data_IF_584212299647
#
_entry.id   IF_584212299647
#
_cell.length_a   1.000
_cell.length_b   1.000
_cell.length_c   1.000
_cell.angle_alpha   90.00
_cell.angle_beta   90.00
_cell.angle_gamma   90.00
#
_symmetry.space_group_name_H-M   'P 1'
#
loop_
_entity.id
_entity.type
_entity.pdbx_description
1 polymer ?
#
# COMPACT_ATOMS: atom_id res chain seq x y z
N UNK A 1 0.98 -80.32 37.14
CA UNK A 1 1.95 -79.57 38.58
C UNK A 1 3.50 -79.72 38.20
N UNK A 2 4.21 -78.44 37.52
CA UNK A 2 5.53 -78.16 37.97
C UNK A 2 5.79 -76.69 37.68
N UNK A 3 6.86 -76.40 38.40
CA UNK A 3 6.94 -74.78 38.20
C UNK A 3 8.03 -73.78 37.49
N UNK A 4 7.38 -72.43 36.87
CA UNK A 4 8.76 -71.66 37.28
C UNK A 4 9.89 -71.78 36.32
N UNK A 5 10.31 -71.47 34.92
CA UNK A 5 11.59 -70.60 35.13
C UNK A 5 11.40 -69.63 34.65
N UNK A 6 11.88 -68.26 35.48
CA UNK A 6 12.17 -66.62 35.07
C UNK A 6 13.00 -66.63 33.85
N UNK A 7 12.71 -66.69 32.81
CA UNK A 7 13.71 -65.99 31.74
C UNK A 7 12.75 -65.00 31.12
N UNK A 8 13.57 -63.14 31.73
CA UNK A 8 12.69 -61.91 30.99
C UNK A 8 13.28 -61.08 29.96
N UNK A 9 13.15 -61.60 28.56
CA UNK A 9 14.95 -60.85 28.20
C UNK A 9 13.99 -59.55 27.70
N UNK A 10 14.16 -58.19 28.23
CA UNK A 10 14.73 -57.56 27.58
C UNK A 10 14.41 -56.49 26.45
N UNK A 11 13.49 -56.91 25.82
CA UNK A 11 13.15 -56.05 24.62
C UNK A 11 11.99 -54.89 24.97
N UNK A 12 12.56 -54.28 25.52
CA UNK A 12 11.85 -53.22 25.88
C UNK A 12 12.53 -51.41 25.68
N UNK A 13 13.48 -52.12 24.74
CA UNK A 13 14.46 -50.91 24.24
C UNK A 13 14.25 -50.38 22.81
N UNK A 14 13.04 -50.56 22.05
CA UNK A 14 12.98 -50.08 20.94
C UNK A 14 12.37 -48.42 21.37
N UNK A 15 13.50 -47.83 21.29
CA UNK A 15 13.02 -46.50 21.63
C UNK A 15 12.09 -45.83 20.73
N UNK A 16 11.23 -45.44 20.78
CA UNK A 16 10.42 -44.48 19.89
C UNK A 16 10.84 -43.30 19.86
N UNK A 17 12.02 -43.34 19.34
CA UNK A 17 12.49 -41.42 18.80
C UNK A 17 12.15 -41.33 18.13
N UNK A 18 10.58 -40.85 17.88
CA UNK A 18 9.76 -39.69 17.15
C UNK A 18 9.53 -38.43 17.12
N UNK A 19 10.79 -38.11 17.12
CA UNK A 19 11.16 -37.09 17.19
C UNK A 19 10.09 -35.93 16.31
N UNK A 20 9.58 -36.22 16.09
CA UNK A 20 8.53 -34.95 14.83
C UNK A 20 8.98 -33.66 15.11
N UNK A 21 9.62 -32.95 14.82
CA UNK A 21 9.48 -31.33 14.61
C UNK A 21 8.53 -31.15 13.72
N UNK A 22 7.59 -29.76 14.55
CA UNK A 22 6.34 -29.74 13.91
C UNK A 22 6.59 -29.26 12.10
N UNK A 23 5.87 -29.75 11.66
CA UNK A 23 5.73 -29.81 10.06
C UNK A 23 5.29 -28.19 9.58
N UNK A 24 5.97 -27.54 8.76
CA UNK A 24 4.68 -25.91 8.94
C UNK A 24 3.05 -26.17 8.21
N UNK A 25 2.47 -25.93 8.54
CA UNK A 25 1.03 -25.96 7.63
C UNK A 25 0.78 -24.83 7.25
N UNK A 26 0.02 -24.34 6.01
CA UNK A 26 0.00 -23.59 5.21
C UNK A 26 -1.74 -22.94 6.14
N UNK A 27 -1.99 -21.74 5.73
CA UNK A 27 -3.22 -21.02 6.59
C UNK A 27 -4.26 -21.82 5.50
N UNK A 28 -5.70 -21.91 6.11
CA UNK A 28 -6.61 -22.02 5.37
C UNK A 28 -7.00 -21.16 4.32
N UNK A 29 -7.92 -21.68 2.96
CA UNK A 29 -8.28 -20.85 2.16
C UNK A 29 -9.13 -19.74 2.67
N UNK A 30 -8.63 -18.12 2.22
CA UNK A 30 -9.16 -17.10 2.24
C UNK A 30 -9.27 -16.07 1.28
N UNK A 31 -9.92 -15.20 1.13
CA UNK A 31 -10.40 -14.23 0.37
C UNK A 31 -10.10 -12.87 0.84
N UNK A 32 -9.24 -12.13 0.17
CA UNK A 32 -8.64 -10.50 1.13
C UNK A 32 -9.24 -9.61 -0.19
N UNK A 33 -9.41 -8.42 0.35
CA UNK A 33 -9.85 -7.31 -0.65
C UNK A 33 -8.29 -6.18 -0.93
N UNK A 34 -8.80 -6.10 -2.42
CA UNK A 34 -7.91 -5.19 -2.98
C UNK A 34 -8.25 -3.72 -3.03
N UNK A 35 -7.44 -3.18 -3.13
CA UNK A 35 -7.75 -1.24 -3.25
C UNK A 35 -7.09 -1.19 -4.80
N UNK A 36 -8.44 -0.41 -5.62
CA UNK A 36 -7.75 -0.51 -7.10
C UNK A 36 -8.33 0.73 -7.46
N UNK A 37 -9.27 1.71 -6.88
CA UNK A 37 -9.62 2.75 -6.79
C UNK A 37 -10.07 3.73 -5.82
N UNK A 38 -10.23 4.98 -5.98
CA UNK A 38 -10.33 5.57 -4.87
C UNK A 38 -11.94 5.26 -4.52
N UNK A 39 -12.63 5.15 -5.31
CA UNK A 39 -14.26 4.49 -4.74
C UNK A 39 -13.89 3.34 -3.54
N UNK A 40 -12.78 2.64 -3.58
CA UNK A 40 -12.54 1.82 -2.60
C UNK A 40 -11.59 2.24 -1.35
N UNK A 41 -11.57 3.19 -1.53
CA UNK A 41 -11.08 4.45 -0.36
C UNK A 41 -12.36 4.49 0.58
N UNK A 42 -13.23 5.23 0.04
CA UNK A 42 -14.66 5.59 0.20
C UNK A 42 -15.43 4.42 1.05
N UNK A 43 -15.55 3.52 0.54
CA UNK A 43 -16.22 2.39 0.73
C UNK A 43 -15.38 1.41 2.45
N UNK A 44 -14.68 2.19 3.08
CA UNK A 44 -13.16 1.94 3.76
C UNK A 44 -13.50 3.12 4.62
N UNK A 45 -13.79 4.51 4.03
CA UNK A 45 -13.95 5.34 4.90
C UNK A 45 -15.45 5.45 5.66
N UNK A 46 -16.16 4.76 5.14
CA UNK A 46 -17.46 4.44 5.27
C UNK A 46 -17.53 3.26 6.19
N UNK A 47 -17.20 2.37 5.79
CA UNK A 47 -17.14 0.66 7.37
C UNK A 47 -16.52 1.69 8.18
N UNK A 48 -15.10 2.53 8.20
CA UNK A 48 -14.87 2.12 9.04
C UNK A 48 -15.64 3.74 10.15
N UNK A 49 -16.30 4.37 9.73
CA UNK A 49 -17.07 5.61 10.45
C UNK A 49 -18.36 4.97 10.79
N UNK A 50 -18.54 3.96 10.24
CA UNK A 50 -19.42 2.94 10.78
C UNK A 50 -18.90 2.31 12.07
N UNK A 51 -18.13 1.72 12.31
CA UNK A 51 -17.41 0.95 13.13
C UNK A 51 -17.12 1.92 14.28
N UNK A 52 -16.66 3.47 14.29
CA UNK A 52 -16.78 4.51 15.07
C UNK A 52 -18.27 4.53 15.81
N UNK A 53 -18.74 4.88 15.03
CA UNK A 53 -20.03 4.82 15.41
C UNK A 53 -21.37 4.29 16.56
N UNK A 54 -20.69 2.98 16.09
CA UNK A 54 -20.99 1.95 16.76
C UNK A 54 -20.16 2.00 18.08
N UNK A 55 -19.11 1.86 18.57
CA UNK A 55 -18.24 2.12 19.83
C UNK A 55 -18.39 3.49 20.25
N UNK A 56 -18.33 4.45 19.40
CA UNK A 56 -19.97 5.48 20.46
C UNK A 56 -21.06 5.36 21.37
N UNK A 57 -21.71 4.59 20.44
CA UNK A 57 -22.95 4.18 21.08
C UNK A 57 -22.46 3.04 21.96
N UNK A 58 -21.44 2.02 21.95
CA UNK A 58 -21.71 0.86 22.65
C UNK A 58 -20.52 1.64 24.32
N UNK A 59 -19.76 2.29 24.09
CA UNK A 59 -19.54 3.12 25.05
C UNK A 59 -19.67 4.34 26.05
N UNK A 60 -20.56 4.40 25.26
CA UNK A 60 -22.09 5.89 25.57
C UNK A 60 -21.64 7.03 25.35
N UNK A 61 -20.26 7.62 24.80
CA UNK A 61 -19.90 8.18 24.32
C UNK A 61 -20.46 9.29 22.98
N UNK A 62 -21.44 8.88 22.24
CA UNK A 62 -22.40 9.44 21.47
C UNK A 62 -22.30 10.81 21.13
N UNK A 63 -22.42 11.02 22.26
CA UNK A 63 -22.73 12.70 22.71
C UNK A 63 -21.66 13.84 22.29
N UNK A 64 -20.31 12.71 22.56
CA UNK A 64 -18.56 13.56 22.23
C UNK A 64 -18.86 13.92 20.90
N UNK A 65 -17.73 14.93 20.69
CA UNK A 65 -17.48 15.00 19.42
C UNK A 65 -15.89 14.44 18.94
N UNK A 66 -15.79 14.05 17.61
CA UNK A 66 -14.47 13.38 17.06
C UNK A 66 -13.39 14.36 16.52
N UNK A 67 -12.54 14.50 16.50
CA UNK A 67 -11.51 15.15 16.30
C UNK A 67 -10.74 14.01 15.43
N UNK A 68 -10.55 14.03 13.97
CA UNK A 68 -9.43 13.22 13.34
C UNK A 68 -8.37 13.50 13.40
N UNK A 69 -7.54 13.14 13.37
CA UNK A 69 -5.99 13.30 13.21
C UNK A 69 -5.47 14.02 11.61
N UNK A 70 -5.94 15.27 11.62
CA UNK A 70 -5.01 15.81 10.40
C UNK A 70 -4.00 15.38 10.13
N UNK A 71 -3.65 14.85 8.64
CA UNK A 71 -2.30 14.26 8.17
C UNK A 71 -1.47 15.36 7.86
N UNK A 72 -1.57 16.66 7.42
CA UNK A 72 -1.09 17.91 6.81
C UNK A 72 -2.10 18.75 6.32
N UNK A 73 -2.09 19.93 5.77
CA UNK A 73 -2.84 20.68 4.97
C UNK A 73 -4.11 21.45 6.14
N UNK A 74 -5.01 22.08 5.65
CA UNK A 74 -6.42 22.29 6.38
C UNK A 74 -7.25 22.74 5.57
N UNK A 75 -8.60 23.02 5.93
CA UNK A 75 -9.80 22.84 5.04
C UNK A 75 -9.98 23.86 3.54
N UNK A 76 -8.60 24.97 3.40
CA UNK A 76 -8.72 26.19 2.84
C UNK A 76 -7.10 25.87 1.76
N UNK A 77 -6.41 24.51 2.32
CA UNK A 77 -4.93 24.22 1.70
C UNK A 77 -4.97 22.93 1.56
N UNK A 78 -4.07 22.19 0.58
CA UNK A 78 -4.07 20.44 -0.25
C UNK A 78 -2.80 20.68 0.63
N UNK A 79 -2.21 19.86 0.97
CA UNK A 79 -0.76 19.55 1.41
C UNK A 79 0.07 19.47 0.73
N UNK A 80 1.43 20.22 1.25
CA UNK A 80 2.46 19.91 0.37
C UNK A 80 3.12 18.52 -0.87
N UNK A 81 3.46 18.92 -1.63
CA UNK A 81 4.21 17.24 -2.13
C UNK A 81 5.33 17.07 -1.42
N UNK A 82 5.02 15.41 -1.12
CA UNK A 82 6.14 14.98 -0.45
C UNK A 82 5.64 15.38 0.93
N UNK A 83 4.43 15.31 1.95
CA UNK A 83 4.54 16.05 2.88
C UNK A 83 3.53 14.90 3.46
N UNK A 84 2.27 13.92 2.83
CA UNK A 84 2.00 12.80 3.13
C UNK A 84 1.62 12.16 1.90
N UNK A 85 1.29 11.04 2.14
CA UNK A 85 0.67 10.41 0.73
C UNK A 85 -0.79 10.42 0.14
N UNK A 86 -0.89 10.40 -0.95
CA UNK A 86 -2.32 10.77 -1.55
C UNK A 86 -3.29 10.04 -0.88
N UNK A 87 -3.47 8.49 -0.71
CA UNK A 87 -4.05 7.95 -0.12
C UNK A 87 -4.73 8.66 1.48
N UNK A 88 -3.51 9.04 2.28
CA UNK A 88 -3.95 9.83 3.90
C UNK A 88 -4.61 10.90 3.64
N UNK A 89 -4.26 11.66 2.25
CA UNK A 89 -5.08 13.32 2.45
C UNK A 89 -6.18 12.61 1.65
N UNK A 90 -6.83 11.56 0.97
CA UNK A 90 -8.01 11.32 0.32
C UNK A 90 -8.77 11.00 1.25
N UNK A 91 -8.53 9.96 2.08
CA UNK A 91 -8.91 9.25 3.53
C UNK A 91 -9.28 10.13 4.16
N UNK A 92 -8.92 10.92 4.62
CA UNK A 92 -8.70 12.19 5.73
C UNK A 92 -10.81 12.90 5.61
N UNK A 93 -10.27 12.94 4.33
CA UNK A 93 -11.74 14.23 4.11
C UNK A 93 -12.72 12.85 3.28
N UNK A 94 -12.78 11.32 2.92
CA UNK A 94 -13.89 11.08 3.04
C UNK A 94 -14.31 10.40 4.26
N UNK A 95 -13.32 10.22 5.61
CA UNK A 95 -13.59 9.89 6.74
C UNK A 95 -14.38 10.94 7.38
N UNK A 96 -13.92 11.96 7.13
CA UNK A 96 -14.65 13.07 7.92
C UNK A 96 -16.07 13.35 7.44
N UNK A 97 -16.25 13.06 5.82
CA UNK A 97 -17.58 13.10 4.90
C UNK A 97 -18.28 11.76 5.67
N UNK A 98 -17.60 10.75 5.80
CA UNK A 98 -18.39 9.63 6.26
C UNK A 98 -19.13 9.95 7.71
N UNK A 99 -18.24 10.70 8.81
CA UNK A 99 -18.47 10.37 9.91
C UNK A 99 -19.49 12.06 10.30
N UNK A 100 -19.62 12.37 9.85
CA UNK A 100 -20.63 13.63 9.67
C UNK A 100 -21.77 12.96 8.62
N UNK A 101 -21.72 11.87 7.91
CA UNK A 101 -22.99 11.25 7.34
C UNK A 101 -23.96 10.01 8.33
N UNK A 102 -22.99 9.71 8.97
CA UNK A 102 -23.55 9.27 10.45
C UNK A 102 -24.12 9.92 11.45
N UNK A 103 -24.12 11.39 11.55
CA UNK A 103 -24.18 12.41 12.27
C UNK A 103 -23.56 12.30 13.83
N UNK A 104 -22.14 12.09 13.51
CA UNK A 104 -21.18 12.62 14.34
C UNK A 104 -21.07 13.34 14.53
N UNK A 105 -20.91 14.03 15.78
CA UNK A 105 -20.20 15.32 15.72
C UNK A 105 -18.49 15.59 15.32
N UNK A 106 -18.36 16.23 14.52
CA UNK A 106 -16.85 16.26 14.29
C UNK A 106 -16.56 17.82 14.56
N UNK A 107 -14.87 17.68 14.97
CA UNK A 107 -14.16 18.85 15.34
C UNK A 107 -13.07 18.85 13.95
N UNK A 108 -12.27 20.19 13.58
CA UNK A 108 -12.09 20.25 12.83
C UNK A 108 -10.34 21.13 13.37
N UNK A 109 -10.76 20.87 14.87
CA UNK A 109 -8.95 20.94 15.28
C UNK A 109 -9.58 20.25 16.42
N UNK A 110 -7.84 20.13 17.08
CA UNK A 110 -7.50 19.27 18.34
C UNK A 110 -7.98 19.98 19.75
N UNK A 111 -9.26 18.97 20.40
CA UNK A 111 -9.74 19.93 21.82
C UNK A 111 -9.50 18.33 22.90
N UNK A 112 -9.65 18.86 23.93
CA UNK A 112 -9.34 18.14 25.15
C UNK A 112 -10.57 17.50 25.04
N UNK A 113 -11.93 17.92 25.02
CA UNK A 113 -12.92 17.05 24.92
C UNK A 113 -13.80 16.03 23.80
N UNK A 114 -12.63 16.13 23.03
CA UNK A 114 -12.85 15.79 21.85
C UNK A 114 -12.22 14.39 21.95
N UNK A 115 -13.05 13.01 21.09
CA UNK A 115 -11.90 11.83 21.04
C UNK A 115 -11.24 11.73 19.91
N UNK A 116 -9.94 11.22 19.99
CA UNK A 116 -8.84 11.66 18.60
C UNK A 116 -9.11 10.67 18.05
N UNK A 117 -9.62 10.47 16.72
CA UNK A 117 -8.91 9.33 15.75
C UNK A 117 -8.10 9.61 15.07
N UNK A 118 -7.20 8.43 14.99
CA UNK A 118 -5.69 8.72 14.04
C UNK A 118 -5.60 6.76 14.05
N UNK A 119 -5.05 7.36 12.54
CA UNK A 119 -4.93 6.56 11.40
C UNK A 119 -3.39 6.14 11.53
N UNK A 120 -2.95 4.84 10.43
CA UNK A 120 -1.56 4.44 10.27
C UNK A 120 -1.37 3.41 9.28
N UNK A 121 -1.16 4.04 8.10
CA UNK A 121 -0.63 3.70 6.61
C UNK A 121 0.66 2.77 6.99
N UNK A 122 0.79 1.26 6.78
CA UNK A 122 1.46 0.45 6.68
C UNK A 122 1.64 0.15 5.21
N UNK A 123 3.33 0.29 4.48
CA UNK A 123 2.69 -0.69 2.83
C UNK A 123 3.85 -2.19 3.54
N UNK A 124 3.41 -2.50 2.56
CA UNK A 124 4.42 -3.96 3.09
C UNK A 124 4.39 -5.11 1.71
N UNK A 125 5.67 -5.05 1.62
CA UNK A 125 6.27 -5.82 0.11
C UNK A 125 6.82 -7.33 0.58
N UNK A 126 6.77 -7.77 -0.59
CA UNK A 126 6.40 -9.55 -0.64
C UNK A 126 7.46 -10.10 -2.09
N UNK A 127 8.68 -10.22 -1.76
CA UNK A 127 9.45 -10.64 -2.47
C UNK A 127 9.89 -12.26 -3.17
N UNK A 128 8.33 -12.41 -2.78
CA UNK A 128 8.22 -13.78 -3.22
C UNK A 128 7.27 -14.26 -4.17
N UNK A 129 7.56 -14.74 -5.75
CA UNK A 129 6.22 -14.80 -6.24
C UNK A 129 5.01 -16.23 -5.77
N UNK A 130 3.76 -15.47 -5.58
CA UNK A 130 2.49 -15.89 -4.67
C UNK A 130 1.85 -17.01 -5.88
N UNK A 131 2.11 -18.18 -5.92
CA UNK A 131 1.15 -19.09 -6.54
C UNK A 131 -0.10 -18.87 -6.13
N UNK A 132 -0.80 -18.83 -6.92
CA UNK A 132 -2.36 -18.43 -6.60
C UNK A 132 -3.23 -19.80 -6.84
N UNK A 133 -3.60 -19.89 -5.40
CA UNK A 133 -4.60 -20.95 -4.87
C UNK A 133 -5.88 -20.77 -5.24
N UNK A 134 -6.21 -21.88 -6.09
CA UNK A 134 -7.56 -22.00 -6.71
C UNK A 134 -8.69 -22.35 -5.18
N UNK A 135 -9.97 -21.61 -5.44
CA UNK A 135 -11.01 -22.05 -4.10
C UNK A 135 -10.91 -23.41 -4.22
N UNK A 136 -10.89 -23.92 -2.82
CA UNK A 136 -11.23 -25.82 -2.76
C UNK A 136 -12.31 -26.30 -3.43
N UNK A 137 -12.42 -27.58 -3.91
CA UNK A 137 -13.73 -28.11 -4.80
C UNK A 137 -13.83 -27.42 -6.50
N UNK A 138 -13.46 -26.34 -6.61
CA UNK A 138 -13.88 -25.69 -7.67
C UNK A 138 -13.05 -26.53 -8.96
N UNK A 139 -11.81 -27.67 -8.93
CA UNK A 139 -11.35 -28.43 -9.69
C UNK A 139 -12.37 -29.73 -9.41
N UNK A 140 -12.89 -30.26 -8.53
CA UNK A 140 -13.78 -31.22 -8.48
C UNK A 140 -15.17 -30.52 -8.88
N UNK A 141 -15.55 -29.90 -8.78
CA UNK A 141 -16.98 -29.35 -9.19
C UNK A 141 -17.04 -29.50 -11.21
N UNK A 142 -15.72 -28.85 -11.05
CA UNK A 142 -15.55 -28.55 -12.81
C UNK A 142 -15.56 -30.10 -13.38
N UNK A 143 -14.50 -31.03 -12.99
CA UNK A 143 -14.09 -32.43 -12.70
C UNK A 143 -15.93 -32.96 -13.17
N UNK A 144 -16.89 -32.66 -11.95
CA UNK A 144 -18.03 -33.81 -11.74
C UNK A 144 -19.08 -32.83 -13.32
N UNK A 145 -18.99 -31.42 -13.00
CA UNK A 145 -20.04 -31.12 -13.69
C UNK A 145 -19.52 -31.83 -15.66
N UNK A 146 -18.07 -32.03 -15.81
CA UNK A 146 -17.81 -32.51 -17.20
C UNK A 146 -18.05 -34.20 -17.34
N UNK A 147 -18.48 -35.44 -15.77
CA UNK A 147 -18.73 -36.30 -15.81
C UNK A 147 -20.24 -36.44 -16.26
N UNK A 148 -21.36 -34.94 -15.54
CA UNK A 148 -22.56 -35.12 -16.01
C UNK A 148 -22.87 -34.42 -17.69
N UNK A 149 -22.43 -33.49 -17.77
CA UNK A 149 -22.92 -32.80 -19.18
C UNK A 149 -22.11 -33.51 -20.23
N UNK A 150 -21.29 -34.72 -20.19
CA UNK A 150 -20.39 -35.35 -21.33
C UNK A 150 -21.94 -35.88 -22.34
N UNK A 151 -22.84 -36.50 -21.58
CA UNK A 151 -24.19 -36.59 -22.78
C UNK A 151 -25.40 -35.44 -23.01
N UNK A 152 -25.09 -34.60 -22.84
CA UNK A 152 -26.23 -33.31 -22.32
C UNK A 152 -26.58 -32.96 -23.95
N UNK A 153 -27.63 -32.25 -24.41
CA UNK A 153 -27.78 -31.19 -25.35
C UNK A 153 -26.84 -30.21 -25.66
N UNK A 154 -26.64 -29.49 -26.26
CA UNK A 154 -24.77 -28.87 -26.80
C UNK A 154 -25.46 -27.71 -26.12
N UNK A 155 -26.84 -27.00 -26.11
CA UNK A 155 -27.23 -25.73 -25.25
C UNK A 155 -26.83 -25.52 -24.29
N UNK A 156 -27.08 -26.82 -23.11
CA UNK A 156 -26.69 -27.02 -21.70
C UNK A 156 -25.42 -26.91 -21.57
N UNK A 157 -24.18 -27.55 -22.53
CA UNK A 157 -23.17 -27.55 -22.55
C UNK A 157 -22.33 -25.80 -22.48
N UNK A 158 -23.06 -25.36 -23.65
CA UNK A 158 -22.55 -24.15 -24.15
C UNK A 158 -23.18 -23.44 -22.72
N UNK A 159 -24.75 -23.33 -22.34
CA UNK A 159 -24.88 -22.82 -20.85
C UNK A 159 -23.85 -22.76 -19.65
N UNK A 160 -23.11 -23.95 -19.69
CA UNK A 160 -22.55 -24.58 -18.32
C UNK A 160 -20.95 -24.00 -18.65
N UNK A 161 -20.64 -23.84 -20.09
CA UNK A 161 -18.97 -23.24 -20.09
C UNK A 161 -19.50 -21.69 -20.06
N UNK A 162 -20.19 -21.09 -20.13
CA UNK A 162 -20.62 -19.61 -19.90
C UNK A 162 -20.45 -19.35 -18.91
N UNK A 163 -21.45 -20.35 -17.86
CA UNK A 163 -21.23 -20.01 -16.22
C UNK A 163 -19.74 -20.23 -15.95
N UNK A 164 -19.28 -21.27 -15.84
CA UNK A 164 -18.14 -21.79 -15.31
C UNK A 164 -16.86 -20.79 -16.13
N UNK A 165 -16.68 -20.29 -17.40
CA UNK A 165 -15.88 -19.04 -17.50
C UNK A 165 -16.21 -17.67 -16.86
N UNK A 166 -17.43 -17.71 -16.54
CA UNK A 166 -17.49 -16.22 -15.47
C UNK A 166 -16.77 -16.44 -14.16
N UNK A 167 -17.37 -17.64 -13.67
CA UNK A 167 -16.66 -18.00 -12.07
C UNK A 167 -15.16 -18.27 -12.24
N UNK A 168 -14.41 -18.68 -13.67
CA UNK A 168 -13.22 -18.63 -13.79
C UNK A 168 -12.75 -17.19 -13.69
N UNK A 169 -13.49 -16.04 -14.68
CA UNK A 169 -13.11 -14.92 -14.93
C UNK A 169 -12.84 -14.30 -13.40
N UNK A 170 -13.88 -14.22 -12.38
CA UNK A 170 -13.79 -13.83 -10.82
C UNK A 170 -12.36 -14.36 -10.15
N UNK A 171 -12.57 -15.95 -10.16
CA UNK A 171 -11.52 -16.00 -9.63
C UNK A 171 -9.98 -15.56 -10.07
N UNK A 172 -9.91 -14.71 -11.22
CA UNK A 172 -8.84 -14.09 -12.24
C UNK A 172 -8.28 -12.80 -11.74
N UNK A 173 -8.40 -12.58 -10.20
CA UNK A 173 -7.66 -11.65 -9.36
C UNK A 173 -5.93 -11.93 -9.75
N UNK A 174 -5.21 -11.07 -9.80
CA UNK A 174 -3.38 -10.68 -9.48
C UNK A 174 -3.52 -10.14 -8.09
N UNK A 175 -2.38 -11.08 -7.88
CA UNK A 175 -1.83 -11.26 -6.60
C UNK A 175 -0.83 -10.87 -6.86
N UNK A 176 -0.74 -9.37 -6.01
CA UNK A 176 0.62 -8.53 -6.47
C UNK A 176 1.52 -8.30 -4.75
N UNK A 177 2.66 -8.09 -4.87
CA UNK A 177 3.54 -8.10 -3.80
C UNK A 177 3.65 -6.94 -3.29
N UNK A 178 2.94 -6.55 -2.89
CA UNK A 178 2.48 -5.37 -2.06
C UNK A 178 0.68 -5.07 -1.16
N UNK A 179 0.86 -5.00 -0.27
CA UNK A 179 -0.22 -5.33 0.86
C UNK A 179 0.24 -3.79 1.64
N UNK A 180 -1.24 -3.33 1.98
CA UNK A 180 -0.79 -1.85 3.14
C UNK A 180 -2.19 -2.85 4.05
N UNK A 181 -1.22 -2.44 5.75
CA UNK A 181 -2.05 -2.22 7.08
C UNK A 181 -2.42 -0.87 7.34
N UNK A 182 -3.58 -1.13 7.47
CA UNK A 182 -4.24 0.10 7.97
C UNK A 182 -4.48 -0.19 9.58
N UNK A 183 -3.71 0.47 10.53
CA UNK A 183 -4.08 0.75 11.95
C UNK A 183 -4.66 1.87 12.17
N UNK A 184 -6.32 1.57 12.95
CA UNK A 184 -7.03 3.26 13.30
C UNK A 184 -7.62 2.83 14.72
N UNK A 185 -6.94 4.06 15.29
CA UNK A 185 -7.33 4.09 17.14
C UNK A 185 -8.23 5.43 17.62
N UNK A 186 -8.73 5.05 17.97
CA UNK A 186 -9.79 5.88 18.88
C UNK A 186 -9.27 6.16 20.45
N UNK A 187 -9.00 7.51 20.69
CA UNK A 187 -8.43 7.76 22.32
C UNK A 187 -8.98 8.71 22.90
N UNK A 188 -9.14 8.58 24.15
CA UNK A 188 -10.15 9.70 24.89
C UNK A 188 -8.87 9.18 26.57
N UNK A 189 -8.56 10.46 27.15
CA UNK A 189 -7.46 10.44 28.27
C UNK A 189 -6.16 9.48 28.66
N UNK A 190 -5.55 9.30 27.31
CA UNK A 190 -4.59 8.60 26.75
C UNK A 190 -4.80 7.04 26.59
N UNK A 191 -5.89 6.34 26.77
CA UNK A 191 -6.94 5.30 26.88
C UNK A 191 -7.33 5.31 25.51
N UNK A 192 -7.38 4.31 24.72
CA UNK A 192 -7.83 3.20 23.68
C UNK A 192 -9.08 3.12 24.07
N UNK A 193 -10.13 3.78 23.01
CA UNK A 193 -11.52 3.33 23.27
C UNK A 193 -11.88 1.86 22.07
N UNK A 194 -10.74 1.98 21.22
CA UNK A 194 -10.80 1.51 20.20
C UNK A 194 -9.39 0.96 18.89
N UNK A 195 -9.19 0.12 18.67
CA UNK A 195 -8.17 -0.06 17.97
C UNK A 195 -8.24 -1.41 16.93
N UNK A 196 -8.15 -1.18 15.83
CA UNK A 196 -8.06 -2.16 14.98
C UNK A 196 -6.80 -1.85 13.64
N UNK A 197 -6.73 -3.54 12.93
CA UNK A 197 -5.68 -2.90 11.90
C UNK A 197 -6.54 -4.07 11.00
N UNK A 198 -6.63 -3.67 9.33
CA UNK A 198 -7.19 -3.77 8.69
C UNK A 198 -6.39 -3.98 7.57
N UNK A 199 -6.18 -5.40 6.73
CA UNK A 199 -4.91 -5.56 5.58
C UNK A 199 -5.93 -5.51 4.70
N UNK A 200 -5.02 -5.15 3.42
CA UNK A 200 -5.34 -5.33 1.84
C UNK A 200 -4.27 -5.28 0.90
N UNK A 201 -4.61 -6.16 -0.47
CA UNK A 201 -3.71 -5.77 -1.14
C UNK A 201 -3.60 -4.98 -1.84
N UNK A 202 -2.50 -3.64 -2.62
CA UNK A 202 -2.95 -3.26 -3.79
C UNK A 202 -2.38 -3.36 -5.05
N UNK A 203 -2.87 -2.44 -5.88
CA UNK A 203 -2.30 -2.44 -7.72
C UNK A 203 -0.72 -2.05 -7.37
N UNK A 204 0.32 -2.69 -7.71
CA UNK A 204 1.36 -2.63 -7.48
C UNK A 204 1.83 -1.73 -8.19
N UNK A 205 1.32 -1.14 -9.36
CA UNK A 205 2.15 0.27 -10.36
C UNK A 205 1.39 1.53 -9.61
N UNK A 206 0.29 1.42 -8.39
CA UNK A 206 -0.05 2.48 -7.34
C UNK A 206 0.28 2.80 -6.19
N UNK A 207 1.19 1.88 -5.92
CA UNK A 207 2.10 1.98 -4.65
C UNK A 207 2.49 3.27 -4.24
N UNK A 208 2.67 4.01 -4.76
CA UNK A 208 3.19 5.43 -4.58
C UNK A 208 2.32 6.19 -3.90
N UNK A 209 0.47 6.02 -4.14
CA UNK A 209 -0.10 6.55 -3.60
C UNK A 209 -0.04 6.39 -2.13
N UNK A 210 0.44 5.58 -1.23
CA UNK A 210 0.46 4.57 0.19
C UNK A 210 1.65 5.11 0.76
N UNK A 211 2.56 5.74 -0.04
CA UNK A 211 3.96 6.05 0.61
C UNK A 211 3.95 7.55 0.62
N UNK A 212 4.60 8.41 1.92
CA UNK A 212 4.65 9.97 2.33
C UNK A 212 6.03 10.66 1.62
N UNK A 213 6.73 9.52 1.30
CA UNK A 213 8.06 10.16 0.38
C UNK A 213 8.43 9.28 -1.15
N UNK A 214 8.59 9.73 -2.24
CA UNK A 214 8.96 9.25 -3.61
C UNK A 214 10.35 9.58 -3.23
N UNK A 215 11.57 8.61 -3.58
CA UNK A 215 12.88 9.59 -3.21
C UNK A 215 12.94 10.10 -4.48
N UNK A 216 13.08 11.65 -4.27
CA UNK A 216 13.36 11.97 -5.46
C UNK A 216 14.94 11.77 -6.51
N UNK A 217 13.95 11.44 -7.61
CA UNK A 217 14.98 11.00 -8.75
C UNK A 217 16.16 12.01 -9.04
N UNK A 218 16.97 11.96 -8.54
CA UNK A 218 17.96 12.86 -8.39
C UNK A 218 18.83 12.75 -10.12
N UNK A 219 18.67 14.42 -10.77
CA UNK A 219 18.76 14.28 -12.28
C UNK A 219 20.31 13.81 -12.41
N UNK A 220 20.76 12.78 -12.65
CA UNK A 220 22.22 12.61 -12.97
C UNK A 220 22.54 13.47 -14.50
N UNK A 221 23.29 14.68 -13.73
CA UNK A 221 24.10 15.43 -14.94
C UNK A 221 24.90 14.54 -15.82
N UNK A 222 24.36 13.89 -16.86
CA UNK A 222 25.54 12.72 -17.96
C UNK A 222 26.64 13.92 -18.53
N UNK A 223 27.77 13.53 -17.54
CA UNK A 223 28.75 14.78 -18.34
C UNK A 223 29.36 13.96 -19.22
N UNK A 224 29.27 14.26 -20.28
CA UNK A 224 29.76 13.35 -21.67
C UNK A 224 31.11 13.27 -21.82
N UNK A 225 31.62 12.81 -21.42
CA UNK A 225 33.35 12.89 -21.31
C UNK A 225 34.03 12.12 -22.22
N UNK A 226 33.67 12.07 -23.51
CA UNK A 226 34.48 11.54 -24.86
C UNK A 226 33.82 12.67 -26.26
N UNK A 227 35.17 13.13 -26.93
CA UNK A 227 34.90 13.78 -28.35
C UNK A 227 36.14 12.50 -28.80
N UNK A 228 35.61 12.06 -30.14
CA UNK A 228 35.90 11.33 -30.81
C UNK A 228 37.87 11.23 -31.08
N UNK A 229 38.45 10.94 -31.21
CA UNK A 229 40.06 11.47 -31.78
C UNK A 229 40.57 11.50 -33.16
N UNK A 230 40.94 12.60 -33.17
CA UNK A 230 41.67 12.82 -34.39
C UNK A 230 42.54 13.83 -34.28
N UNK A 231 43.92 13.12 -35.40
CA UNK A 231 45.23 13.23 -34.98
C UNK A 231 45.72 14.81 -34.79
N UNK A 232 46.82 15.00 -34.17
CA UNK A 232 47.61 15.76 -33.90
C UNK A 232 48.23 17.26 -34.79
N UNK A 233 47.91 18.15 -35.02
CA UNK A 233 48.71 18.96 -36.42
C UNK A 233 50.18 19.28 -35.26
N UNK A 234 51.05 19.77 -36.34
CA UNK A 234 52.22 20.17 -36.13
C UNK A 234 52.40 21.76 -35.03
N UNK A 235 53.43 22.03 -34.49
CA UNK A 235 53.53 22.97 -33.58
C UNK A 235 53.61 24.44 -33.88
N UNK A 236 53.27 25.42 -33.03
CA UNK A 236 52.92 26.80 -33.54
C UNK A 236 54.28 27.73 -33.99
N UNK A 237 53.94 28.74 -34.74
CA UNK A 237 54.27 29.72 -35.30
C UNK A 237 54.48 30.97 -34.03
N UNK A 238 55.01 31.62 -33.03
CA UNK A 238 55.12 32.70 -32.48
C UNK A 238 54.26 33.83 -32.57
N UNK A 239 54.09 34.60 -31.81
CA UNK A 239 53.28 36.49 -31.87
C UNK A 239 54.44 36.81 -32.24
N UNK A 240 53.55 38.00 -32.96
CA UNK A 240 54.21 39.25 -33.22
C UNK A 240 53.64 40.38 -33.43
N UNK A 241 53.61 41.72 -32.30
CA UNK A 241 52.86 42.59 -31.79
C UNK A 241 53.13 43.65 -33.06
N UNK A 242 51.22 44.11 -33.26
CA UNK A 242 51.43 45.28 -34.20
C UNK A 242 50.84 46.59 -33.17
N UNK A 243 51.47 47.74 -33.20
CA UNK A 243 51.30 49.21 -32.32
C UNK A 243 49.87 49.39 -32.39
N UNK A 244 49.95 50.70 -31.73
CA UNK A 244 48.60 51.29 -31.14
C UNK A 244 48.35 52.61 -32.50
N UNK A 245 47.61 52.90 -32.71
CA UNK A 245 47.08 54.31 -32.91
C UNK A 245 46.58 55.17 -32.10
N UNK A 246 46.99 56.59 -31.90
CA UNK A 246 46.67 57.82 -31.56
C UNK A 246 45.23 58.61 -32.51
N UNK A 247 44.27 59.17 -32.03
CA UNK A 247 44.02 59.68 -31.07
C UNK A 247 42.16 60.46 -31.36
N UNK A 248 41.15 60.64 -30.62
CA UNK A 248 41.27 61.88 -29.53
C UNK A 248 40.44 62.56 -29.14
N UNK A 249 40.31 63.55 -27.78
CA UNK A 249 39.10 64.19 -27.25
C UNK A 249 37.26 63.77 -27.29
N UNK A 250 36.80 63.18 -25.95
CA UNK A 250 35.44 63.70 -26.05
C UNK A 250 35.02 63.52 -24.69
N UNK A 251 34.88 64.66 -24.01
CA UNK A 251 34.76 65.35 -22.91
C UNK A 251 33.34 65.35 -22.47
N UNK A 252 32.07 65.51 -21.92
CA UNK A 252 31.20 65.57 -21.49
C UNK A 252 30.55 64.94 -20.57
N UNK A 253 30.81 65.45 -19.15
CA UNK A 253 30.06 65.43 -17.48
C UNK A 253 28.46 66.02 -18.37
N UNK A 254 27.60 65.43 -17.72
CA UNK A 254 26.16 66.30 -16.71
C UNK A 254 25.48 65.27 -16.03
N UNK A 255 25.86 64.91 -14.79
CA UNK A 255 24.45 64.69 -14.28
C UNK A 255 23.37 65.66 -13.73
N UNK A 256 22.04 65.56 -13.15
CA UNK A 256 21.50 66.74 -13.64
C UNK A 256 20.18 65.58 -12.52
N UNK A 257 20.41 65.39 -11.32
CA UNK A 257 19.21 65.11 -10.75
C UNK A 257 18.32 66.47 -10.27
N UNK A 258 16.75 66.00 -10.30
CA UNK A 258 16.22 67.81 -9.53
C UNK A 258 15.96 67.78 -8.08
N UNK A 259 15.65 69.07 -7.49
CA UNK A 259 15.02 68.63 -6.26
C UNK A 259 13.46 68.15 -6.12
#
# INVERSE_FOLDING_TARGET
MRSFYICLPLIFLLCNCSSRIPEPISYPYSQQKKMQAASHWDVLAKDLANRINNQLILTENHDKAVFVKTPCGDENSSCQANETSTFNEAFHDLLITNLFGYGIPTKSQADQQAIEVSYKVQVVYHNSDRVRSLQPGLLTGLSAAVVVLRNAPVDLILLAAGAAADVANTSLVDSGHYEIIITTSMITDSQYLFRASDIYYINEKDFYQYQQSMPQTKTIKLTSKSAPGTMDPFPQPASIAVRPAKTDTGKKTVSKTAL
#
